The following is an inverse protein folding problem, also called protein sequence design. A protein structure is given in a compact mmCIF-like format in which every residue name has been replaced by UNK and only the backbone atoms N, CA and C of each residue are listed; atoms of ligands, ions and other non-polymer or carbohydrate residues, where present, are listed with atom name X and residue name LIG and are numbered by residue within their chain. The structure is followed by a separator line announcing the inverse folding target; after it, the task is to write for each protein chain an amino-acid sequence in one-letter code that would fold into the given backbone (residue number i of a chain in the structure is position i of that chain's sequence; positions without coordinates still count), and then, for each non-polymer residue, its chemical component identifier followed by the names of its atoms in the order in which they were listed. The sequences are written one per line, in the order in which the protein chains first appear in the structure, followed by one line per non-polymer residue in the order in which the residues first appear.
data_IF_953563645183
#
_entry.id   IF_953563645183
#
_cell.length_a   1.000
_cell.length_b   1.000
_cell.length_c   1.000
_cell.angle_alpha   90.00
_cell.angle_beta   90.00
_cell.angle_gamma   90.00
#
_symmetry.space_group_name_H-M   'P 1'
#
loop_
_entity.id
_entity.type
_entity.pdbx_description
1 polymer ?
#
# COMPACT_ATOMS: atom_id res chain seq x y z
N UNK A 1 21.41 10.77 24.29
CA UNK A 1 19.92 11.28 25.07
C UNK A 1 18.87 9.90 24.18
N UNK A 2 18.10 9.63 25.20
CA UNK A 2 17.45 8.12 25.08
C UNK A 2 16.09 8.39 25.00
N UNK A 3 15.06 8.43 23.61
CA UNK A 3 13.83 8.17 24.06
C UNK A 3 12.96 6.97 24.93
N UNK A 4 12.24 7.19 25.71
CA UNK A 4 11.42 5.96 26.21
C UNK A 4 10.42 5.44 25.94
N UNK A 5 10.40 6.09 24.42
CA UNK A 5 9.36 5.00 23.67
C UNK A 5 9.25 5.87 22.11
N UNK A 6 9.53 4.88 20.93
CA UNK A 6 9.45 5.19 19.80
C UNK A 6 8.34 4.43 18.73
N UNK A 7 7.66 5.37 18.12
CA UNK A 7 6.36 4.37 17.98
C UNK A 7 7.20 4.68 16.13
N UNK A 8 6.59 3.74 15.55
CA UNK A 8 6.92 3.19 14.29
C UNK A 8 5.81 3.14 13.25
N UNK A 9 5.71 3.44 12.43
CA UNK A 9 4.58 2.90 11.04
C UNK A 9 4.87 1.49 10.63
N UNK A 10 4.20 0.85 9.98
CA UNK A 10 4.70 -0.52 9.45
C UNK A 10 4.90 -0.69 8.12
N UNK A 11 4.28 -0.59 7.22
CA UNK A 11 3.66 -0.79 5.88
C UNK A 11 5.02 0.42 5.25
N UNK A 12 5.93 0.44 4.68
CA UNK A 12 7.12 0.94 4.16
C UNK A 12 8.48 1.53 4.76
N UNK A 13 7.76 1.10 6.51
CA UNK A 13 8.90 1.54 7.34
C UNK A 13 9.66 0.11 8.13
N UNK A 14 8.75 -0.67 8.60
CA UNK A 14 8.94 -1.81 8.88
C UNK A 14 9.26 -2.93 7.71
N UNK A 15 8.65 -2.62 6.76
CA UNK A 15 8.36 -3.93 5.91
C UNK A 15 8.21 -3.43 4.54
N UNK A 16 9.14 -4.10 3.78
CA UNK A 16 8.98 -3.47 1.95
C UNK A 16 7.61 -4.42 1.98
N UNK A 17 6.68 -3.80 2.16
CA UNK A 17 4.98 -4.18 1.75
C UNK A 17 4.59 -4.02 0.54
N UNK A 18 5.22 -2.63 -0.65
CA UNK A 18 4.56 -2.00 -1.59
C UNK A 18 3.84 -3.01 -2.50
N UNK A 19 4.98 -3.93 -3.08
CA UNK A 19 4.13 -4.83 -3.66
C UNK A 19 3.07 -5.45 -3.72
N UNK A 20 3.15 -6.06 -2.40
CA UNK A 20 2.45 -6.73 -1.95
C UNK A 20 0.72 -6.03 -1.94
N UNK A 21 0.63 -5.18 -1.01
CA UNK A 21 -0.55 -4.23 -1.41
C UNK A 21 -0.52 -3.86 -2.71
N UNK A 22 -0.16 -3.26 -3.76
CA UNK A 22 -0.07 -3.28 -5.23
C UNK A 22 -1.18 -4.32 -5.39
N UNK A 23 -0.34 -5.60 -5.62
CA UNK A 23 -0.79 -6.60 -5.83
C UNK A 23 -2.26 -7.36 -5.20
N UNK A 24 -2.38 -6.98 -3.96
CA UNK A 24 -3.62 -7.50 -3.41
C UNK A 24 -4.85 -6.10 -3.84
N UNK A 25 -4.42 -5.04 -4.13
CA UNK A 25 -5.67 -4.11 -5.00
C UNK A 25 -5.74 -4.32 -6.01
N UNK A 26 -5.19 -4.71 -6.82
CA UNK A 26 -5.22 -5.56 -8.42
C UNK A 26 -6.52 -6.51 -8.06
N UNK A 27 -6.14 -7.37 -7.53
CA UNK A 27 -7.07 -8.39 -7.35
C UNK A 27 -8.39 -7.80 -6.89
N UNK A 28 -8.71 -6.83 -5.76
CA UNK A 28 -9.50 -6.51 -5.49
C UNK A 28 -10.53 -5.97 -6.15
N UNK A 29 -10.35 -5.05 -7.39
CA UNK A 29 -10.53 -4.02 -7.96
C UNK A 29 -11.01 -4.89 -9.24
N UNK A 30 -10.56 -5.80 -9.82
CA UNK A 30 -10.42 -6.75 -10.93
C UNK A 30 -11.81 -7.84 -10.31
N UNK A 31 -12.09 -8.55 -9.03
CA UNK A 31 -12.84 -9.02 -8.43
C UNK A 31 -14.22 -8.73 -7.85
N UNK A 32 -14.46 -6.91 -7.47
CA UNK A 32 -15.21 -6.76 -7.20
C UNK A 32 -15.88 -5.15 -7.91
N UNK A 33 -14.80 -4.49 -8.10
CA UNK A 33 -15.32 -3.80 -9.36
C UNK A 33 -15.52 -4.33 -10.86
N UNK A 34 -15.14 -5.48 -11.00
CA UNK A 34 -14.76 -6.13 -12.31
C UNK A 34 -14.38 -5.21 -13.41
N UNK A 35 -13.43 -4.68 -13.27
CA UNK A 35 -12.80 -3.84 -14.49
C UNK A 35 -11.04 -3.59 -13.83
N UNK A 36 -10.32 -3.69 -14.93
CA UNK A 36 -8.82 -3.43 -14.77
C UNK A 36 -8.52 -2.07 -14.67
N UNK A 37 -8.44 -1.69 -13.38
CA UNK A 37 -7.73 0.05 -13.72
C UNK A 37 -6.11 -0.14 -13.75
N UNK A 38 -5.85 0.93 -14.30
CA UNK A 38 -4.31 0.97 -14.86
C UNK A 38 -3.66 1.25 -13.76
N UNK A 39 -2.23 0.66 -14.39
CA UNK A 39 -0.99 0.51 -12.79
C UNK A 39 -0.64 1.84 -12.20
N UNK A 40 -0.70 2.77 -13.12
CA UNK A 40 -0.60 4.16 -12.24
C UNK A 40 -1.67 4.65 -11.99
N UNK A 41 -2.96 5.06 -12.07
CA UNK A 41 -3.93 4.97 -10.90
C UNK A 41 -3.89 4.80 -9.70
N UNK A 42 -4.02 2.76 -9.88
CA UNK A 42 -3.58 2.13 -8.78
C UNK A 42 -2.62 2.65 -7.62
N UNK A 43 -1.11 2.84 -8.70
CA UNK A 43 -0.17 3.36 -7.45
C UNK A 43 -0.69 4.77 -7.43
N UNK A 44 -1.54 5.56 -7.82
CA UNK A 44 -1.74 7.04 -7.33
C UNK A 44 -2.83 6.89 -6.06
N UNK A 45 -3.47 5.93 -6.36
CA UNK A 45 -4.97 5.79 -5.20
C UNK A 45 -3.74 5.42 -3.58
N UNK A 46 -2.96 4.84 -3.83
CA UNK A 46 -1.57 3.77 -3.19
C UNK A 46 -0.48 4.91 -2.25
N UNK A 47 -0.59 5.82 -2.79
CA UNK A 47 0.90 7.06 -2.65
C UNK A 47 0.48 7.65 -1.24
N UNK A 48 -0.56 7.74 -0.70
CA UNK A 48 -1.34 8.71 0.24
C UNK A 48 -1.82 9.79 -0.37
N UNK A 49 -2.69 10.50 0.39
CA UNK A 49 -2.73 11.86 -0.09
C UNK A 49 -1.28 12.68 0.98
#
# INVERSE_FOLDING_TARGET
MRFETVLFDLDGTGIDSGAMILASFRHATSSVLRGQLPKDQLAAALAGA
#
